data_IF_890211516189
#
_entry.id   IF_890211516189
#
_cell.length_a   1.000
_cell.length_b   1.000
_cell.length_c   1.000
_cell.angle_alpha   90.00
_cell.angle_beta   90.00
_cell.angle_gamma   90.00
#
_symmetry.space_group_name_H-M   'P 1'
#
loop_
_entity.id
_entity.type
_entity.pdbx_description
1 polymer ?
#
# COMPACT_ATOMS: atom_id res chain seq x y z
N UNK A 1 -12.42 2.28 -0.05
CA UNK A 1 -12.00 1.81 1.00
C UNK A 1 -11.12 3.20 1.14
N UNK A 2 -10.37 3.92 0.88
CA UNK A 2 -9.12 4.59 1.07
C UNK A 2 -10.31 6.61 1.46
N UNK A 3 -11.22 6.64 0.72
CA UNK A 3 -12.44 7.83 1.36
C UNK A 3 -12.86 7.70 2.33
N UNK A 4 -13.24 6.31 3.06
CA UNK A 4 -13.89 5.99 3.65
C UNK A 4 -13.19 6.54 5.10
N UNK A 5 -11.94 5.71 5.24
CA UNK A 5 -10.52 5.80 5.97
C UNK A 5 -10.66 7.01 6.37
N UNK A 6 -10.31 8.53 5.57
CA UNK A 6 -10.11 9.59 5.55
C UNK A 6 -10.85 10.51 6.09
N UNK A 7 -12.47 10.47 5.30
CA UNK A 7 -13.50 11.27 5.73
C UNK A 7 -14.30 10.72 7.12
N UNK A 8 -14.59 9.56 7.45
CA UNK A 8 -14.81 8.93 8.94
C UNK A 8 -13.76 9.13 10.34
N UNK A 9 -12.51 8.96 10.01
CA UNK A 9 -11.56 8.79 11.36
C UNK A 9 -10.76 9.37 11.28
N UNK A 10 -10.67 10.47 10.16
CA UNK A 10 -9.72 11.12 10.20
C UNK A 10 -8.10 11.32 9.99
N UNK A 11 -7.67 10.24 9.31
CA UNK A 11 -6.35 9.60 8.67
C UNK A 11 -6.19 10.13 7.39
N UNK A 12 -5.00 10.28 7.36
CA UNK A 12 -4.08 10.82 6.29
C UNK A 12 -3.95 9.41 5.12
N UNK A 13 -5.21 9.19 4.35
CA UNK A 13 -4.76 8.10 3.64
C UNK A 13 -4.55 8.78 1.90
N UNK A 14 -3.62 7.70 1.25
CA UNK A 14 -3.36 8.11 -0.22
C UNK A 14 -3.70 6.70 -0.80
N UNK A 15 -3.86 6.76 -2.26
CA UNK A 15 -3.64 5.32 -2.96
C UNK A 15 -3.35 4.80 -3.97
N UNK A 16 -3.02 4.30 -4.88
CA UNK A 16 -2.04 4.17 -5.74
C UNK A 16 -2.75 2.64 -6.50
N UNK A 17 -2.43 2.93 -7.72
CA UNK A 17 -2.92 1.22 -8.72
C UNK A 17 -2.04 1.63 -9.92
N UNK A 18 -2.47 0.72 -10.17
CA UNK A 18 -1.50 0.44 -12.20
C UNK A 18 -1.61 1.55 -13.22
N UNK A 19 -0.60 1.27 -13.67
CA UNK A 19 -0.28 3.06 -14.71
C UNK A 19 -1.55 2.56 -15.87
N UNK A 20 -2.50 2.07 -15.98
CA UNK A 20 -3.31 2.19 -16.85
C UNK A 20 -4.51 3.27 -16.01
N UNK A 21 -5.07 3.05 -14.42
CA UNK A 21 -5.66 3.92 -14.25
C UNK A 21 -5.19 5.04 -12.99
N UNK A 22 -3.89 5.10 -13.21
CA UNK A 22 -3.41 6.35 -12.30
C UNK A 22 -1.90 6.97 -12.93
N UNK A 23 -2.46 7.93 -13.39
CA UNK A 23 -0.98 9.11 -13.81
C UNK A 23 0.24 8.79 -13.21
N UNK A 24 1.35 8.67 -13.82
CA UNK A 24 2.61 8.53 -13.25
C UNK A 24 2.83 9.79 -11.99
N UNK A 25 2.46 11.64 -12.41
CA UNK A 25 2.50 11.97 -11.50
C UNK A 25 1.66 11.69 -10.03
N UNK A 26 1.01 11.69 -10.04
CA UNK A 26 -0.28 11.28 -8.89
C UNK A 26 0.25 10.18 -8.37
N UNK A 27 0.53 9.15 -8.95
CA UNK A 27 1.10 7.89 -8.36
C UNK A 27 2.54 7.84 -7.00
N UNK A 28 3.52 8.80 -7.91
CA UNK A 28 4.51 9.13 -7.42
C UNK A 28 4.67 10.06 -6.17
N UNK A 29 3.12 11.24 -6.67
CA UNK A 29 3.19 12.14 -5.47
C UNK A 29 2.63 11.47 -4.13
N UNK A 30 2.02 10.40 -4.23
CA UNK A 30 0.59 9.91 -3.35
C UNK A 30 1.99 8.65 -2.65
N UNK A 31 3.33 8.40 -3.44
CA UNK A 31 4.24 7.49 -2.81
C UNK A 31 5.32 8.62 -1.81
N UNK A 32 5.43 9.44 -2.75
CA UNK A 32 6.46 11.00 -1.60
C UNK A 32 5.62 11.03 -0.53
N UNK A 33 4.63 11.04 -1.14
CA UNK A 33 3.39 11.77 0.93
C UNK A 33 3.43 10.65 1.77
N UNK A 34 3.68 9.25 1.63
CA UNK A 34 3.84 8.14 2.02
C UNK A 34 4.88 7.60 2.80
N UNK A 35 6.08 8.26 2.10
CA UNK A 35 7.50 7.96 2.71
C UNK A 35 7.81 9.09 3.28
N UNK A 36 7.61 10.48 2.98
CA UNK A 36 7.45 11.78 3.74
C UNK A 36 6.45 11.52 5.14
N UNK A 37 5.69 10.42 5.57
CA UNK A 37 4.54 10.20 6.45
C UNK A 37 3.44 11.53 6.73
N UNK A 38 3.61 12.19 5.33
CA UNK A 38 2.36 13.17 5.32
C UNK A 38 0.88 12.54 5.08
N UNK A 39 1.09 11.26 5.07
CA UNK A 39 0.39 9.44 4.80
C UNK A 39 0.28 9.07 5.53
N UNK A 40 -0.54 8.51 6.88
CA UNK A 40 0.06 7.08 7.34
C UNK A 40 -0.99 5.80 6.48
N UNK A 41 -1.42 5.74 5.63
CA UNK A 41 -2.26 4.70 5.28
C UNK A 41 -2.16 5.01 3.35
N UNK A 42 -1.16 3.64 2.79
CA UNK A 42 -1.34 3.64 1.25
C UNK A 42 -2.44 2.16 1.23
N UNK A 43 -3.32 2.63 0.63
CA UNK A 43 -3.97 1.19 -0.15
C UNK A 43 -4.00 1.64 -1.54
N UNK A 44 -3.42 0.17 -2.06
CA UNK A 44 -2.44 -0.40 -2.74
C UNK A 44 -3.56 -1.70 -3.82
N UNK A 45 -3.53 -1.94 -4.84
CA UNK A 45 -4.20 -2.69 -6.36
C UNK A 45 -3.04 -3.81 -6.10
N UNK A 46 -3.17 -5.21 -6.68
CA UNK A 46 -2.47 -6.47 -6.51
C UNK A 46 -1.30 -6.09 -8.06
N UNK A 47 -1.70 -4.52 -8.88
CA UNK A 47 -0.69 -4.42 -9.48
C UNK A 47 0.26 -3.50 -9.72
N UNK A 48 0.38 -3.61 -8.07
CA UNK A 48 1.56 -3.07 -7.70
C UNK A 48 2.48 -3.77 -6.64
N UNK A 49 2.55 -5.47 -7.04
CA UNK A 49 2.85 -6.45 -6.62
C UNK A 49 4.34 -6.30 -6.81
N UNK A 50 5.23 -5.95 -8.26
CA UNK A 50 6.24 -5.88 -8.84
C UNK A 50 6.56 -3.93 -8.63
N UNK A 51 7.78 -3.41 -8.36
CA UNK A 51 8.52 -2.25 -8.68
C UNK A 51 8.18 -0.91 -7.55
N UNK A 52 7.24 -1.43 -6.65
CA UNK A 52 7.07 -0.08 -6.24
C UNK A 52 8.22 -0.15 -4.49
N UNK A 53 9.07 0.17 -4.81
CA UNK A 53 10.06 1.11 -3.52
C UNK A 53 9.16 1.53 -2.41
N UNK A 54 8.71 0.70 -1.49
CA UNK A 54 7.77 1.18 -0.16
C UNK A 54 8.38 1.12 0.56
N UNK A 55 8.46 2.13 1.65
CA UNK A 55 9.56 1.91 2.84
C UNK A 55 8.65 1.07 3.59
N UNK A 56 9.50 0.44 4.98
CA UNK A 56 9.28 -0.82 5.58
C UNK A 56 7.83 -0.12 6.42
N UNK A 57 6.79 -0.84 6.20
CA UNK A 57 5.95 -0.87 6.77
C UNK A 57 6.13 -1.74 8.21
N UNK A 58 5.40 -1.25 9.32
CA UNK A 58 5.37 -1.75 10.42
C UNK A 58 3.78 -2.88 10.21
N UNK A 59 2.52 -2.09 9.42
CA UNK A 59 0.91 -3.19 9.33
C UNK A 59 1.26 -3.50 7.70
N UNK A 60 1.08 -4.63 7.14
CA UNK A 60 0.98 -4.81 6.00
C UNK A 60 -0.89 -5.12 6.14
N UNK A 61 -1.93 -5.09 5.24
CA UNK A 61 -3.15 -5.43 5.68
C UNK A 61 -3.63 -5.89 4.21
N UNK A 62 -3.51 -7.60 3.74
CA UNK A 62 -3.90 -8.07 2.42
C UNK A 62 -5.25 -8.56 2.67
N UNK A 63 -6.26 -7.85 1.75
CA UNK A 63 -7.68 -7.96 1.61
C UNK A 63 -7.78 -8.89 0.11
N UNK A 64 -6.65 -9.52 -0.28
CA UNK A 64 -7.11 -9.95 -1.84
C UNK A 64 -6.45 -11.87 -1.48
N UNK A 65 -7.60 -12.83 -2.35
CA UNK A 65 -7.09 -13.67 -2.72
C UNK A 65 -5.80 -14.15 -3.20
N UNK A 66 -5.10 -14.28 -2.75
CA UNK A 66 -3.79 -14.57 -3.29
C UNK A 66 -3.60 -15.51 -4.51
N UNK A 67 -3.88 -15.06 -5.59
CA UNK A 67 -3.65 -15.97 -7.03
C UNK A 67 -2.43 -17.12 -6.94
N UNK A 68 -1.28 -16.71 -6.61
CA UNK A 68 -0.14 -17.31 -6.97
C UNK A 68 0.75 -17.24 -5.01
N UNK A 69 1.78 -18.24 -4.91
CA UNK A 69 2.66 -17.92 -3.72
C UNK A 69 3.51 -17.09 -3.93
N UNK A 70 3.84 -16.49 -5.50
CA UNK A 70 4.57 -15.45 -5.51
C UNK A 70 3.68 -13.80 -5.21
N UNK A 71 2.99 -13.43 -5.27
CA UNK A 71 2.34 -12.31 -4.77
C UNK A 71 1.65 -12.49 -3.56
N UNK A 72 1.98 -13.57 -2.56
CA UNK A 72 2.08 -13.37 -1.30
C UNK A 72 3.12 -13.15 -0.51
N UNK A 73 4.28 -13.70 -1.04
CA UNK A 73 5.81 -13.47 -0.66
C UNK A 73 6.08 -11.85 -1.02
N UNK A 74 5.70 -11.09 -2.88
CA UNK A 74 5.83 -9.75 -2.75
C UNK A 74 5.60 -8.95 -1.98
N UNK A 75 3.92 -9.37 -1.68
CA UNK A 75 3.05 -8.30 -0.54
C UNK A 75 3.48 -8.80 0.90
N UNK A 76 3.92 -9.32 1.21
CA UNK A 76 4.23 -9.81 2.40
C UNK A 76 5.37 -9.41 2.74
N UNK A 77 6.20 -8.99 2.14
CA UNK A 77 7.75 -8.57 1.71
C UNK A 77 8.27 -6.95 1.92
N UNK A 78 6.89 -6.65 2.07
CA UNK A 78 6.81 -5.27 2.81
C UNK A 78 6.62 -5.29 4.04
N UNK A 79 6.51 -5.49 4.50
CA UNK A 79 6.84 -5.71 6.44
C UNK A 79 7.86 -5.94 6.74
N UNK A 80 8.67 -5.02 6.42
CA UNK A 80 10.11 -5.15 6.78
C UNK A 80 10.67 -4.45 7.94
N UNK A 81 10.01 -4.12 8.67
CA UNK A 81 10.22 -3.62 10.23
C UNK A 81 10.17 -4.63 11.25
N UNK A 82 11.06 -4.69 12.47
CA UNK A 82 11.66 -5.35 12.89
C UNK A 82 9.97 -6.37 13.79
N UNK A 83 8.99 -5.05 13.60
CA UNK A 83 7.96 -5.38 14.97
C UNK A 83 7.13 -5.67 13.56
N UNK A 84 7.09 -6.02 12.69
CA UNK A 84 6.06 -5.81 11.32
C UNK A 84 5.00 -7.16 11.75
N UNK A 85 3.72 -6.67 11.25
CA UNK A 85 2.48 -8.03 11.62
C UNK A 85 2.07 -7.72 9.93
N UNK A 86 1.87 -8.82 9.37
CA UNK A 86 1.16 -9.29 7.88
C UNK A 86 -0.48 -9.78 8.63
N UNK A 87 -1.45 -8.91 8.14
CA UNK A 87 -2.83 -9.48 8.50
C UNK A 87 -3.25 -10.18 6.83
N UNK A 88 -4.36 -10.86 7.60
CA UNK A 88 -5.12 -11.50 5.80
C UNK A 88 -6.31 -11.05 6.38
N UNK A 89 -7.31 -11.25 5.86
CA UNK A 89 -9.17 -10.55 5.96
C UNK A 89 -9.05 -11.58 4.52
#
# INVERSE_FOLDING_TARGET
MARILSAQFGISVAHVCGVQAMDDATRQQNLSCFRSESVRVLVATSSLEEGLDVPSCRYVIRYDWFASAKSHVQGAGRARHPLAEVYYS
#
